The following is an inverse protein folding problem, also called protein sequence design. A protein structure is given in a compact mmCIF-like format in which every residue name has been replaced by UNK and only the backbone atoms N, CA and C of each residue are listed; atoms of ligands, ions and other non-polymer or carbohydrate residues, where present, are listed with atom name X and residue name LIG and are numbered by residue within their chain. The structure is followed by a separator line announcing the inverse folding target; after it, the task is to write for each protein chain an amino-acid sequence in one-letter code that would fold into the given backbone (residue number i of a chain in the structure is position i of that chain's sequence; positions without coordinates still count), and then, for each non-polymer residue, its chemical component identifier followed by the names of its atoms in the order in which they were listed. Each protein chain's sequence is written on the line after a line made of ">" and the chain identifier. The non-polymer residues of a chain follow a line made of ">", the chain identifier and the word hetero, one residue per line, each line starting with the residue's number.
data_IF_975511555408
#
_entry.id   IF_975511555408
#
_cell.length_a   1.000
_cell.length_b   1.000
_cell.length_c   1.000
_cell.angle_alpha   90.00
_cell.angle_beta   90.00
_cell.angle_gamma   90.00
#
_symmetry.space_group_name_H-M   'P 1'
#
loop_
_entity.id
_entity.type
_entity.pdbx_description
1 polymer ?
#
# COMPACT_ATOMS: atom_id res chain seq x y z
N UNK A 1 5.45 -28.47 -2.41
CA UNK A 1 5.49 -28.40 -0.95
C UNK A 1 6.30 -27.41 0.02
N UNK A 2 7.64 -27.32 -0.14
CA UNK A 2 8.23 -25.91 0.58
C UNK A 2 7.47 -24.59 0.21
N UNK A 3 7.18 -24.30 -1.17
CA UNK A 3 6.48 -22.86 -1.59
C UNK A 3 5.45 -22.90 -0.62
N UNK A 4 4.67 -23.60 -0.33
CA UNK A 4 3.53 -23.29 0.75
C UNK A 4 4.01 -22.99 2.16
N UNK A 5 4.80 -23.65 2.41
CA UNK A 5 5.23 -23.38 4.17
C UNK A 5 6.32 -22.49 4.33
N UNK A 6 6.87 -21.57 3.15
CA UNK A 6 7.58 -20.76 3.38
C UNK A 6 6.62 -19.84 3.60
N UNK A 7 5.61 -19.16 2.97
CA UNK A 7 4.57 -18.01 3.92
C UNK A 7 4.31 -18.59 5.33
N UNK A 8 4.15 -19.27 5.78
CA UNK A 8 3.41 -20.04 6.76
C UNK A 8 4.36 -19.32 8.12
N UNK A 9 5.69 -19.38 7.93
CA UNK A 9 6.85 -18.99 8.88
C UNK A 9 6.66 -17.26 9.16
N UNK A 10 6.49 -16.15 8.42
CA UNK A 10 6.32 -14.72 8.64
C UNK A 10 4.90 -14.36 9.24
N UNK A 11 4.15 -15.86 8.68
CA UNK A 11 2.52 -15.37 9.33
C UNK A 11 2.22 -15.96 10.76
N UNK A 12 3.20 -17.06 11.54
CA UNK A 12 3.43 -17.64 12.47
C UNK A 12 3.84 -16.49 13.33
N UNK A 13 4.97 -15.96 13.08
CA UNK A 13 5.64 -14.77 13.40
C UNK A 13 5.13 -13.61 13.62
N UNK A 14 3.93 -12.95 12.71
CA UNK A 14 2.90 -12.00 12.78
C UNK A 14 2.04 -12.62 13.76
N UNK A 15 1.29 -13.99 14.10
CA UNK A 15 0.22 -14.51 14.89
C UNK A 15 0.89 -14.48 16.13
N UNK A 16 2.14 -14.75 16.63
CA UNK A 16 2.65 -15.02 17.88
C UNK A 16 3.04 -13.67 18.40
N UNK A 17 3.40 -12.27 17.75
CA UNK A 17 3.87 -11.20 17.83
C UNK A 17 2.56 -10.31 18.08
N UNK A 18 1.14 -10.95 17.53
CA UNK A 18 -0.23 -9.90 17.81
C UNK A 18 -0.30 -10.00 19.21
N UNK A 19 -0.23 -10.97 20.17
CA UNK A 19 -0.37 -11.10 21.68
C UNK A 19 0.64 -10.57 22.37
N UNK A 20 1.73 -9.95 22.23
CA UNK A 20 2.57 -8.75 22.27
C UNK A 20 2.16 -7.55 21.94
N UNK A 21 1.59 -7.17 20.83
CA UNK A 21 1.56 -5.94 20.12
C UNK A 21 -0.14 -5.06 21.18
N UNK A 22 0.52 -3.91 21.83
CA UNK A 22 -0.08 -2.80 22.47
C UNK A 22 -1.63 -3.04 21.64
N UNK A 23 -3.02 -2.65 22.07
CA UNK A 23 -4.03 -2.08 21.57
C UNK A 23 -3.95 -1.01 21.01
N UNK A 24 -4.27 -0.23 19.68
CA UNK A 24 -4.08 0.76 19.37
C UNK A 24 -4.26 2.02 20.28
N UNK A 25 -4.02 3.39 20.46
CA UNK A 25 -4.15 4.35 21.63
C UNK A 25 -6.04 4.76 21.26
N UNK A 26 -6.18 4.68 19.88
CA UNK A 26 -7.74 5.03 19.70
C UNK A 26 -8.73 4.30 19.87
N UNK A 27 -8.00 2.70 19.76
CA UNK A 27 -9.74 2.00 20.35
C UNK A 27 -9.13 2.01 21.53
N UNK A 28 -8.36 2.52 22.45
CA UNK A 28 -8.42 2.13 23.99
C UNK A 28 -9.47 3.77 24.39
N UNK A 29 -9.01 4.37 24.02
CA UNK A 29 -9.91 5.60 23.92
C UNK A 29 -11.33 5.40 24.13
N UNK A 30 -11.70 5.08 22.38
CA UNK A 30 -12.91 4.38 22.13
C UNK A 30 -14.05 3.46 23.31
N UNK A 31 -12.78 3.00 23.96
CA UNK A 31 -13.47 1.97 25.06
C UNK A 31 -13.52 2.59 26.60
N UNK A 32 -13.32 3.86 26.18
CA UNK A 32 -13.06 4.59 28.35
C UNK A 32 -11.89 4.08 28.74
N UNK A 33 -10.76 3.51 27.91
CA UNK A 33 -9.64 3.14 28.94
C UNK A 33 -8.58 4.14 28.44
N UNK A 34 -8.76 5.64 28.74
CA UNK A 34 -7.94 6.78 28.76
C UNK A 34 -6.38 6.77 29.14
N UNK A 35 -5.94 6.08 30.68
CA UNK A 35 -5.03 5.86 31.22
C UNK A 35 -4.30 4.75 30.44
N UNK A 36 -4.82 3.64 29.56
CA UNK A 36 -4.34 2.30 29.07
C UNK A 36 -3.27 3.19 27.33
N UNK A 37 -4.28 4.21 27.22
CA UNK A 37 -4.11 4.86 25.99
C UNK A 37 -3.04 5.79 26.11
N UNK A 38 -2.69 6.45 26.86
CA UNK A 38 -1.58 7.21 27.66
C UNK A 38 -0.15 6.46 27.85
N UNK A 39 -0.19 5.41 28.48
CA UNK A 39 0.56 4.36 28.81
C UNK A 39 1.26 3.97 27.14
N UNK A 40 0.40 3.45 26.40
CA UNK A 40 0.80 3.29 25.03
C UNK A 40 1.54 4.20 24.30
N UNK A 41 1.28 5.78 24.34
CA UNK A 41 1.70 6.59 23.32
C UNK A 41 2.65 6.85 23.83
N UNK A 42 3.03 7.41 25.42
CA UNK A 42 4.40 7.16 26.08
C UNK A 42 5.19 6.17 25.61
N UNK A 43 4.87 4.96 25.31
CA UNK A 43 6.00 4.28 24.57
C UNK A 43 6.35 4.55 23.22
N UNK A 44 5.98 5.78 22.82
CA UNK A 44 6.78 5.65 21.65
C UNK A 44 7.05 7.56 21.01
N UNK A 45 6.11 8.25 22.05
CA UNK A 45 6.83 9.95 22.05
C UNK A 45 7.22 9.92 23.47
N UNK A 46 7.39 11.34 23.71
CA UNK A 46 7.88 11.99 24.80
C UNK A 46 6.27 12.48 25.37
N UNK A 47 6.66 12.69 26.96
CA UNK A 47 5.43 12.81 27.63
C UNK A 47 4.28 14.00 27.61
N UNK A 48 4.82 15.00 27.24
CA UNK A 48 4.05 16.09 26.73
C UNK A 48 3.58 15.91 25.22
N UNK A 49 4.26 15.21 24.23
CA UNK A 49 3.19 15.18 23.07
C UNK A 49 2.60 13.80 23.18
N UNK A 50 2.38 12.63 24.04
CA UNK A 50 1.83 11.75 24.07
C UNK A 50 0.10 12.28 24.99
N UNK A 51 0.31 13.06 25.85
CA UNK A 51 -0.50 14.02 26.50
C UNK A 51 -1.45 15.00 25.31
N UNK A 52 -1.01 15.53 24.30
CA UNK A 52 -1.28 16.13 23.36
C UNK A 52 -1.98 15.68 22.48
N UNK A 53 -1.56 14.70 21.69
CA UNK A 53 -2.15 13.40 21.20
C UNK A 53 -3.29 12.85 21.62
N UNK A 54 -3.15 12.52 22.48
CA UNK A 54 -4.42 11.41 23.57
C UNK A 54 -5.32 12.96 23.42
N UNK A 55 -5.08 14.07 23.72
CA UNK A 55 -6.13 14.72 23.90
C UNK A 55 -7.28 15.34 22.49
N UNK A 56 -6.52 15.25 21.61
CA UNK A 56 -6.15 15.28 19.54
C UNK A 56 -7.43 14.13 19.89
N UNK A 57 -7.08 13.00 20.13
CA UNK A 57 -8.04 11.54 19.40
C UNK A 57 -8.77 11.55 20.35
N UNK A 58 -9.05 12.23 21.98
CA UNK A 58 -10.51 12.48 22.88
C UNK A 58 -11.76 13.47 22.20
N UNK A 59 -11.01 14.59 21.45
CA UNK A 59 -11.43 15.66 21.09
C UNK A 59 -12.27 15.02 19.80
N UNK A 60 -11.75 14.12 19.05
CA UNK A 60 -12.27 13.87 17.34
C UNK A 60 -13.12 12.58 17.66
N UNK A 61 -13.02 12.01 18.80
CA UNK A 61 -13.84 11.24 19.23
C UNK A 61 -15.41 11.48 19.52
N UNK A 62 -15.33 12.72 20.99
CA UNK A 62 -16.29 13.66 20.98
C UNK A 62 -17.25 13.70 19.88
N UNK A 63 -16.26 14.98 18.82
CA UNK A 63 -16.91 15.32 17.38
C UNK A 63 -17.81 14.38 17.18
N UNK A 64 -17.13 13.19 16.68
CA UNK A 64 -17.86 12.02 15.98
C UNK A 64 -18.87 11.71 16.78
N UNK A 65 -18.75 11.24 18.51
CA UNK A 65 -20.36 11.01 18.57
C UNK A 65 -21.19 12.20 18.76
N UNK A 66 -21.09 13.30 18.69
CA UNK A 66 -21.90 15.12 18.11
C UNK A 66 -22.56 14.11 17.31
N UNK A 67 -21.82 13.78 16.01
CA UNK A 67 -22.64 13.68 14.11
C UNK A 67 -23.36 12.55 14.67
N UNK A 68 -24.20 11.55 15.29
CA UNK A 68 -24.98 10.40 15.15
C UNK A 68 -24.09 9.63 15.16
N UNK A 69 -24.65 8.41 15.25
CA UNK A 69 -24.78 6.99 15.31
C UNK A 69 -23.96 6.38 13.81
N UNK A 70 -22.96 5.38 14.38
CA UNK A 70 -21.87 5.16 13.35
C UNK A 70 -21.92 4.89 12.28
N UNK A 71 -20.95 5.44 11.52
CA UNK A 71 -20.53 5.13 10.00
C UNK A 71 -21.67 4.38 9.30
N UNK A 72 -22.60 4.86 8.54
CA UNK A 72 -23.52 3.57 7.81
C UNK A 72 -22.40 3.45 6.46
N UNK A 73 -22.76 2.62 5.75
CA UNK A 73 -22.00 2.16 4.32
C UNK A 73 -22.70 3.30 3.32
N UNK A 74 -23.48 3.99 3.29
CA UNK A 74 -24.22 5.23 2.52
C UNK A 74 -23.68 6.13 2.77
N UNK A 75 -22.93 6.26 4.22
CA UNK A 75 -21.68 7.67 4.36
C UNK A 75 -20.18 7.57 3.62
N UNK A 76 -20.44 6.31 2.90
CA UNK A 76 -19.00 6.57 2.06
C UNK A 76 -19.43 7.19 1.10
N UNK A 77 -20.88 6.74 0.61
CA UNK A 77 -21.26 7.67 -0.65
C UNK A 77 -21.94 8.93 -0.59
N UNK A 78 -21.52 9.73 0.70
CA UNK A 78 -22.05 10.89 1.15
C UNK A 78 -20.62 12.39 0.53
N UNK A 79 -20.83 12.98 0.23
CA UNK A 79 -20.42 14.59 1.01
C UNK A 79 -19.17 14.32 0.30
N UNK A 80 -17.99 14.67 1.27
CA UNK A 80 -16.41 14.58 0.96
C UNK A 80 -15.91 13.36 1.25
N UNK A 81 -16.50 12.54 1.76
CA UNK A 81 -16.01 10.86 1.92
C UNK A 81 -15.99 10.16 0.54
N UNK A 82 -17.07 10.61 -0.23
CA UNK A 82 -17.37 9.81 -1.34
C UNK A 82 -16.57 10.64 -2.39
N UNK A 83 -15.86 11.77 -2.20
CA UNK A 83 -15.02 11.98 -3.22
C UNK A 83 -13.41 11.53 -3.00
N UNK A 84 -13.36 11.19 -1.66
CA UNK A 84 -11.97 10.53 -1.07
C UNK A 84 -11.91 8.99 -2.20
N UNK A 85 -13.04 8.69 -1.20
CA UNK A 85 -13.80 7.18 -1.83
C UNK A 85 -13.19 6.72 -3.32
N UNK A 86 -13.89 7.93 -4.26
CA UNK A 86 -14.13 7.54 -5.89
C UNK A 86 -12.46 7.84 -6.55
N UNK A 87 -11.43 8.65 -5.83
CA UNK A 87 -9.87 8.96 -6.49
C UNK A 87 -9.32 7.83 -5.52
N UNK A 88 -9.44 7.16 -4.19
CA UNK A 88 -8.84 6.02 -3.97
C UNK A 88 -9.17 4.39 -4.90
N UNK A 89 -10.68 4.34 -5.07
CA UNK A 89 -10.98 3.40 -6.09
C UNK A 89 -10.36 3.67 -7.61
N UNK A 90 -10.38 4.66 -8.22
CA UNK A 90 -10.21 5.21 -9.24
C UNK A 90 -8.49 4.85 -9.60
N UNK A 91 -7.67 5.24 -8.64
CA UNK A 91 -6.26 4.79 -8.40
C UNK A 91 -5.87 3.33 -8.42
N UNK A 92 -6.94 2.78 -7.69
CA UNK A 92 -6.44 1.14 -7.16
C UNK A 92 -6.97 0.59 -8.72
N UNK A 93 -8.23 0.99 -9.26
CA UNK A 93 -8.56 0.27 -10.91
C UNK A 93 -7.13 0.90 -11.52
N UNK A 94 -6.76 1.73 -12.02
CA UNK A 94 -5.73 2.42 -13.07
C UNK A 94 -4.16 1.74 -12.53
N UNK A 95 -3.90 1.67 -11.17
CA UNK A 95 -3.02 0.30 -10.65
C UNK A 95 -2.97 -1.25 -11.25
N UNK A 96 -4.30 -1.54 -11.38
CA UNK A 96 -4.02 -2.80 -12.23
C UNK A 96 -4.02 -2.71 -13.46
N UNK A 97 -4.47 -1.52 -13.86
CA UNK A 97 -4.60 -1.61 -15.39
C UNK A 97 -3.43 -0.88 -16.20
N UNK A 98 -1.87 -1.24 -15.29
CA UNK A 98 -1.18 -1.33 -15.42
C UNK A 98 -0.64 -2.62 -16.48
N UNK A 99 -1.22 -3.22 -16.23
CA UNK A 99 -0.84 -4.50 -16.20
C UNK A 99 0.38 -5.02 -15.18
N UNK A 100 1.02 -4.77 -14.81
CA UNK A 100 2.07 -5.66 -13.68
C UNK A 100 1.63 -6.80 -13.04
N UNK A 101 0.69 -7.15 -12.45
CA UNK A 101 0.18 -8.84 -12.61
C UNK A 101 0.32 -9.66 -13.65
N UNK A 102 0.27 -9.04 -14.96
CA UNK A 102 0.54 -9.78 -16.70
C UNK A 102 2.29 -10.30 -16.33
N UNK A 103 2.73 -9.07 -15.67
CA UNK A 103 4.36 -9.35 -15.87
C UNK A 103 4.70 -9.71 -15.18
N UNK A 104 4.44 -10.01 -13.30
CA UNK A 104 4.96 -10.31 -12.39
C UNK A 104 4.37 -12.31 -12.41
N UNK A 105 3.55 -12.53 -13.15
CA UNK A 105 2.49 -13.58 -13.43
C UNK A 105 3.10 -14.23 -14.51
N UNK A 106 3.15 -13.92 -15.71
CA UNK A 106 3.35 -14.25 -16.96
C UNK A 106 4.89 -13.81 -17.46
N UNK A 107 5.61 -13.29 -16.94
CA UNK A 107 7.08 -12.56 -17.06
C UNK A 107 7.92 -13.81 -17.99
N UNK A 108 7.86 -15.03 -17.23
CA UNK A 108 8.58 -16.01 -17.53
C UNK A 108 8.43 -16.69 -19.63
N UNK A 109 6.57 -16.40 -19.35
CA UNK A 109 6.12 -17.19 -20.69
C UNK A 109 6.54 -15.99 -21.52
N UNK A 110 6.56 -14.49 -21.05
CA UNK A 110 6.85 -13.43 -22.15
C UNK A 110 8.30 -13.49 -22.55
N UNK A 111 9.30 -13.47 -21.46
CA UNK A 111 10.61 -13.85 -22.03
C UNK A 111 10.77 -15.03 -22.86
N UNK A 112 10.35 -16.35 -22.59
CA UNK A 112 10.80 -17.09 -23.87
C UNK A 112 9.93 -17.20 -24.65
N UNK A 113 9.24 -16.43 -25.13
CA UNK A 113 8.41 -15.79 -26.23
C UNK A 113 9.35 -14.65 -27.52
N UNK A 114 10.28 -14.06 -26.68
CA UNK A 114 11.44 -13.33 -27.07
C UNK A 114 12.93 -14.12 -27.51
N UNK A 115 12.72 -15.94 -26.79
CA UNK A 115 13.94 -16.50 -27.56
C UNK A 115 14.98 -15.86 -26.06
N UNK A 116 14.36 -15.09 -25.27
CA UNK A 116 15.37 -15.02 -24.07
C UNK A 116 15.40 -15.94 -22.60
N UNK A 117 16.36 -16.17 -22.15
CA UNK A 117 16.52 -16.84 -20.88
C UNK A 117 15.63 -16.33 -19.42
N UNK A 118 14.42 -17.11 -19.26
CA UNK A 118 13.15 -16.65 -18.51
C UNK A 118 13.24 -16.77 -17.52
N UNK A 119 14.62 -17.36 -16.66
CA UNK A 119 14.59 -17.20 -14.93
C UNK A 119 15.60 -16.43 -14.53
N UNK A 120 16.54 -16.00 -15.57
CA UNK A 120 17.68 -14.80 -15.14
C UNK A 120 16.74 -13.47 -15.05
N UNK A 121 15.86 -13.18 -15.79
CA UNK A 121 14.82 -12.21 -16.19
C UNK A 121 14.21 -12.21 -15.00
N UNK A 122 12.87 -13.58 -15.04
CA UNK A 122 12.02 -12.92 -13.92
C UNK A 122 12.86 -13.04 -12.68
N UNK A 123 14.13 -13.25 -12.16
CA UNK A 123 14.96 -13.06 -11.24
C UNK A 123 15.12 -11.68 -11.04
N UNK A 124 15.70 -11.28 -12.29
CA UNK A 124 15.90 -9.55 -12.53
C UNK A 124 15.14 -9.12 -12.33
N UNK A 125 14.00 -8.85 -12.88
CA UNK A 125 12.09 -8.48 -12.58
C UNK A 125 12.28 -8.06 -11.05
N UNK A 126 11.89 -8.99 -10.44
CA UNK A 126 11.53 -9.67 -9.02
C UNK A 126 12.80 -8.65 -7.96
N UNK A 127 14.37 -8.54 -8.31
CA UNK A 127 14.91 -8.10 -7.57
C UNK A 127 14.95 -6.08 -8.20
N UNK A 128 14.61 -5.89 -9.19
CA UNK A 128 14.06 -4.56 -9.91
C UNK A 128 12.83 -4.05 -8.81
N UNK A 129 12.18 -4.90 -9.05
CA UNK A 129 10.86 -4.58 -8.15
C UNK A 129 11.09 -3.99 -6.27
N UNK A 130 11.70 -4.95 -6.03
CA UNK A 130 12.28 -5.03 -4.52
C UNK A 130 13.39 -3.44 -4.09
N UNK A 131 14.34 -3.46 -5.66
CA UNK A 131 15.65 -2.57 -5.53
C UNK A 131 14.81 -1.10 -5.67
N UNK A 132 13.85 -0.97 -6.15
CA UNK A 132 13.04 -0.12 -6.40
C UNK A 132 12.03 0.72 -5.44
N UNK A 133 11.42 0.10 -4.93
CA UNK A 133 10.60 0.12 -3.43
C UNK A 133 11.34 1.08 -2.92
N UNK A 134 12.68 0.81 -2.49
CA UNK A 134 13.56 1.57 -0.94
C UNK A 134 13.60 2.88 -1.91
N UNK A 135 13.96 3.66 -2.41
CA UNK A 135 14.01 4.99 -3.10
C UNK A 135 12.76 5.77 -3.26
N UNK A 136 11.77 4.85 -3.40
CA UNK A 136 10.35 5.46 -3.77
C UNK A 136 10.09 5.56 -2.07
N UNK A 137 10.34 4.96 -1.46
CA UNK A 137 9.86 5.35 -0.18
C UNK A 137 10.69 5.85 0.23
N UNK A 138 11.67 6.40 -0.17
CA UNK A 138 12.49 7.89 0.04
C UNK A 138 11.86 8.80 0.05
N UNK A 139 11.72 8.78 -1.62
CA UNK A 139 11.07 9.84 -2.48
C UNK A 139 9.77 10.55 -2.04
N UNK A 140 8.75 9.58 -1.46
CA UNK A 140 7.35 10.34 -1.10
C UNK A 140 7.43 11.16 -0.22
N UNK A 141 8.48 11.19 0.88
CA UNK A 141 8.77 12.22 1.63
C UNK A 141 9.06 13.13 1.28
N UNK A 142 10.37 13.31 0.46
CA UNK A 142 10.87 14.78 -0.24
C UNK A 142 10.09 15.39 -1.47
N UNK A 143 9.51 14.33 -2.17
CA UNK A 143 9.05 14.88 -3.54
C UNK A 143 7.04 15.61 -3.61
N UNK A 144 6.70 14.28 -2.05
CA UNK A 144 5.53 14.34 -2.01
C UNK A 144 4.47 13.70 -3.32
N UNK A 145 3.59 12.80 -2.28
CA UNK A 145 2.81 11.43 -3.20
C UNK A 145 2.46 11.73 -4.47
N UNK A 146 1.53 12.83 -5.06
CA UNK A 146 1.04 13.40 -6.01
C UNK A 146 2.25 13.32 -7.08
N UNK A 147 3.21 14.29 -7.12
CA UNK A 147 4.51 14.46 -8.08
C UNK A 147 4.66 12.95 -8.12
N UNK A 148 5.19 11.99 -7.40
CA UNK A 148 5.33 10.27 -7.49
C UNK A 148 4.83 9.98 -8.47
N UNK A 149 3.25 9.76 -8.17
CA UNK A 149 2.51 9.22 -8.43
C UNK A 149 2.28 9.43 -10.39
N UNK A 150 2.56 11.15 -10.43
CA UNK A 150 2.29 11.69 -12.12
C UNK A 150 3.42 11.08 -12.64
N UNK A 151 4.75 11.37 -12.28
CA UNK A 151 5.92 11.03 -12.44
C UNK A 151 6.15 9.49 -13.04
N UNK A 152 5.54 8.37 -11.89
CA UNK A 152 5.34 7.02 -11.86
C UNK A 152 4.39 6.48 -13.16
N UNK A 153 2.70 7.57 -13.87
CA UNK A 153 2.21 7.22 -14.58
C UNK A 153 2.93 7.27 -15.67
N UNK A 154 3.52 8.53 -16.07
CA UNK A 154 4.52 8.78 -17.29
C UNK A 154 5.29 7.99 -17.63
N UNK A 155 6.32 7.42 -16.72
CA UNK A 155 7.27 6.80 -17.19
C UNK A 155 7.00 5.43 -17.45
N UNK A 156 5.36 4.94 -16.39
CA UNK A 156 5.09 3.55 -16.95
C UNK A 156 4.64 3.59 -18.66
N UNK A 157 3.72 4.84 -18.86
CA UNK A 157 3.10 5.17 -20.69
C UNK A 157 4.53 4.65 -21.22
N UNK A 158 5.94 5.63 -21.14
CA UNK A 158 6.78 5.07 -22.13
C UNK A 158 7.10 4.11 -22.39
N UNK A 159 7.56 3.39 -20.85
CA UNK A 159 8.00 2.20 -21.12
C UNK A 159 6.73 0.80 -22.03
N UNK A 160 5.23 1.46 -21.52
CA UNK A 160 4.73 0.31 -22.66
C UNK A 160 4.65 0.73 -23.47
N UNK A 161 4.35 2.01 -24.25
CA UNK A 161 4.29 2.18 -25.81
C UNK A 161 5.79 1.53 -26.24
N UNK A 162 6.80 1.45 -25.98
CA UNK A 162 7.89 1.03 -26.46
C UNK A 162 8.16 -0.46 -26.57
N UNK A 163 7.17 -1.09 -25.84
CA UNK A 163 6.88 -2.71 -25.88
C UNK A 163 6.15 -2.77 -26.58
N UNK A 164 5.00 -2.26 -26.43
CA UNK A 164 4.09 -2.02 -27.53
C UNK A 164 4.58 -2.21 -29.10
N UNK A 165 5.75 -1.42 -29.76
CA UNK A 165 6.21 -0.59 -30.48
C UNK A 165 7.27 -2.27 -31.54
N UNK A 166 8.17 -2.78 -30.31
CA UNK A 166 8.82 -3.84 -30.11
C UNK A 166 8.02 -5.09 -30.56
N UNK A 167 6.94 -4.97 -29.70
CA UNK A 167 6.10 -6.14 -30.06
C UNK A 167 5.46 -6.36 -31.09
N UNK A 168 4.77 -5.41 -31.93
CA UNK A 168 4.99 -5.00 -33.41
C UNK A 168 5.15 -5.09 -34.83
N UNK A 169 6.43 -4.36 -33.93
CA UNK A 169 8.00 -5.04 -34.68
C UNK A 169 8.85 -6.45 -34.89
N UNK A 170 8.43 -7.16 -34.05
CA UNK A 170 8.63 -9.11 -34.23
C UNK A 170 7.55 -9.98 -34.81
N UNK A 171 6.69 -8.97 -34.62
CA UNK A 171 5.16 -10.39 -35.17
C UNK A 171 5.26 -9.73 -36.80
N UNK A 172 5.95 -8.49 -37.40
CA UNK A 172 6.06 -8.46 -38.87
C UNK A 172 7.02 -8.77 -39.35
N UNK A 173 8.31 -9.89 -38.28
CA UNK A 173 9.52 -10.64 -38.87
C UNK A 173 9.13 -12.25 -38.77
N UNK A 174 7.76 -12.47 -38.25
CA UNK A 174 7.44 -14.06 -38.58
C UNK A 174 6.47 -14.25 -39.22
#
# INVERSE_FOLDING_TARGET
>A
RWAILLPVLPGLVLFVGMFFLPRSPRWLVQHGREAAALRVLQSIRDEEEARSELQEIIADQRRAAACGPSSRWSDLCSGRIARLVAVGVSLQLLQQLTGINVFVSFGPRIFISLGLDAASLQTALMLTLFAATLPAMYLIECCGRRTLLVCGAVGMLLSNVVTAVLGLASTRQG
#
